data_IF_768186894842
#
_entry.id   IF_768186894842
#
_cell.length_a   1.000
_cell.length_b   1.000
_cell.length_c   1.000
_cell.angle_alpha   90.00
_cell.angle_beta   90.00
_cell.angle_gamma   90.00
#
_symmetry.space_group_name_H-M   'P 1'
#
loop_
_entity.id
_entity.type
_entity.pdbx_description
1 polymer ?
#
# COMPACT_ATOMS: atom_id res chain seq x y z
N UNK A 1 -12.39 -15.20 -80.97
CA UNK A 1 -13.06 -15.16 -79.59
C UNK A 1 -13.35 -15.58 -78.57
N UNK A 2 -13.58 -14.00 -77.57
CA UNK A 2 -14.08 -14.53 -76.35
C UNK A 2 -12.65 -14.13 -75.59
N UNK A 3 -12.47 -13.64 -74.33
CA UNK A 3 -13.67 -12.99 -73.41
C UNK A 3 -12.67 -12.14 -72.28
N UNK A 4 -13.11 -11.36 -71.86
CA UNK A 4 -12.65 -10.40 -70.58
C UNK A 4 -12.85 -11.17 -69.26
N UNK A 5 -11.55 -11.52 -68.16
CA UNK A 5 -11.77 -12.06 -67.11
C UNK A 5 -10.44 -11.36 -66.01
N UNK A 6 -10.66 -10.75 -64.95
CA UNK A 6 -10.35 -10.05 -64.06
C UNK A 6 -9.18 -10.92 -62.90
N UNK A 7 -8.50 -10.36 -62.63
CA UNK A 7 -7.48 -11.22 -61.35
C UNK A 7 -8.21 -11.69 -60.19
N UNK A 8 -8.61 -13.52 -59.82
CA UNK A 8 -9.50 -13.53 -58.80
C UNK A 8 -8.21 -13.71 -57.84
N UNK A 9 -8.86 -13.83 -56.51
CA UNK A 9 -7.76 -14.10 -55.54
C UNK A 9 -7.46 -14.93 -54.86
N UNK A 10 -6.19 -14.90 -54.41
CA UNK A 10 -5.69 -16.32 -53.01
C UNK A 10 -4.61 -15.62 -52.32
N UNK A 11 -5.10 -15.35 -50.69
CA UNK A 11 -4.84 -15.81 -49.65
C UNK A 11 -2.90 -15.49 -49.27
N UNK A 12 -3.32 -14.37 -48.73
CA UNK A 12 -2.03 -14.05 -47.73
C UNK A 12 -2.12 -15.02 -46.38
N UNK A 13 -1.31 -15.16 -46.21
CA UNK A 13 -0.73 -16.13 -45.15
C UNK A 13 -1.18 -15.18 -43.60
N UNK A 14 -2.01 -15.70 -42.90
CA UNK A 14 -2.60 -15.20 -41.19
C UNK A 14 -0.79 -15.40 -40.85
N UNK A 15 0.41 -14.71 -40.12
CA UNK A 15 1.43 -15.09 -39.37
C UNK A 15 0.72 -14.61 -37.38
N UNK A 16 0.56 -15.58 -37.66
CA UNK A 16 0.97 -15.75 -35.53
C UNK A 16 1.28 -14.56 -34.99
N UNK A 17 0.45 -13.91 -34.01
CA UNK A 17 0.54 -12.67 -33.15
C UNK A 17 0.89 -13.80 -31.83
N UNK A 18 2.21 -13.61 -31.75
CA UNK A 18 2.91 -13.85 -31.16
C UNK A 18 3.16 -12.89 -29.70
N UNK A 19 2.80 -13.39 -28.35
CA UNK A 19 2.91 -13.26 -27.05
C UNK A 19 2.48 -11.53 -26.40
N UNK A 20 1.20 -11.70 -25.66
CA UNK A 20 1.39 -10.65 -24.58
C UNK A 20 2.33 -9.96 -23.74
N UNK A 21 2.64 -8.79 -23.82
CA UNK A 21 3.61 -8.13 -23.54
C UNK A 21 4.27 -8.33 -22.34
N UNK A 22 5.58 -8.34 -21.99
CA UNK A 22 6.43 -8.31 -20.73
C UNK A 22 5.90 -6.99 -20.22
N UNK A 23 5.11 -6.82 -19.04
CA UNK A 23 4.94 -5.45 -18.93
C UNK A 23 6.42 -4.98 -18.32
N UNK A 24 6.77 -4.18 -18.88
CA UNK A 24 7.79 -3.13 -19.33
C UNK A 24 8.94 -3.60 -17.97
N UNK A 25 9.83 -4.38 -18.18
CA UNK A 25 10.78 -4.49 -18.27
C UNK A 25 11.61 -2.89 -17.75
N UNK A 26 11.56 -2.40 -18.90
CA UNK A 26 12.34 -0.88 -18.59
C UNK A 26 12.00 -0.04 -17.63
N UNK A 27 10.93 -0.73 -16.79
CA UNK A 27 11.22 0.16 -15.77
C UNK A 27 12.12 -0.19 -14.49
N UNK A 28 12.77 -1.30 -15.10
CA UNK A 28 13.74 -1.68 -13.77
C UNK A 28 15.59 -1.59 -14.40
N UNK A 29 15.40 -0.49 -15.89
CA UNK A 29 16.72 -0.09 -16.02
C UNK A 29 16.56 1.32 -16.70
N UNK A 30 16.04 2.26 -16.19
CA UNK A 30 16.03 4.22 -15.67
C UNK A 30 16.87 4.44 -14.08
N UNK A 31 18.01 5.01 -14.24
CA UNK A 31 18.54 5.35 -13.45
C UNK A 31 17.70 6.47 -12.33
N UNK A 32 16.32 6.80 -12.68
CA UNK A 32 15.46 7.33 -11.67
C UNK A 32 15.07 6.39 -10.68
N UNK A 33 15.94 6.72 -9.92
CA UNK A 33 14.97 6.25 -8.21
C UNK A 33 13.95 7.31 -7.68
N UNK A 34 12.96 6.20 -7.52
CA UNK A 34 11.72 6.23 -7.45
C UNK A 34 11.30 7.96 -6.43
N UNK A 35 10.81 9.07 -6.93
CA UNK A 35 10.19 10.16 -6.45
C UNK A 35 10.12 9.92 -4.94
N UNK A 36 11.36 10.96 -4.31
CA UNK A 36 11.34 10.66 -2.44
C UNK A 36 9.51 10.72 -2.20
N UNK A 37 9.12 9.90 -1.08
CA UNK A 37 7.85 9.93 -0.48
C UNK A 37 7.71 9.92 1.02
N UNK A 38 6.71 9.99 1.84
CA UNK A 38 6.17 10.28 2.99
C UNK A 38 5.82 9.06 3.39
N UNK A 39 5.83 7.85 3.98
CA UNK A 39 5.36 6.73 3.92
C UNK A 39 5.01 6.48 5.12
N UNK A 40 4.10 5.82 6.29
CA UNK A 40 3.59 5.70 7.11
C UNK A 40 3.57 4.26 7.52
N UNK A 41 4.28 3.32 8.20
CA UNK A 41 4.20 1.84 8.57
C UNK A 41 3.41 2.24 9.99
N UNK A 42 2.32 1.67 9.55
CA UNK A 42 0.87 1.99 10.85
C UNK A 42 1.36 0.41 11.28
N UNK A 43 1.97 -0.18 12.46
CA UNK A 43 1.96 -1.63 12.91
C UNK A 43 1.00 -1.68 14.35
N UNK A 44 0.06 -1.98 14.75
CA UNK A 44 -0.65 -2.72 15.77
C UNK A 44 -0.74 -4.34 16.11
N UNK A 45 0.20 -4.46 17.28
CA UNK A 45 0.68 -5.85 17.39
C UNK A 45 1.69 -6.03 18.44
N UNK A 46 2.37 -7.11 18.80
CA UNK A 46 3.42 -7.23 19.71
C UNK A 46 4.59 -6.75 19.44
N UNK A 47 5.83 -7.02 19.92
CA UNK A 47 7.11 -7.43 19.39
C UNK A 47 7.74 -7.46 18.42
N UNK A 48 6.96 -9.33 18.17
CA UNK A 48 7.48 -9.91 16.66
C UNK A 48 6.64 -9.18 15.96
N UNK A 49 5.51 -8.72 16.04
CA UNK A 49 4.91 -7.96 14.77
C UNK A 49 5.40 -6.69 14.10
N UNK A 50 6.08 -6.10 15.45
CA UNK A 50 7.12 -4.74 15.01
C UNK A 50 8.19 -4.97 14.46
N UNK A 51 9.09 -5.99 14.78
CA UNK A 51 10.65 -6.00 14.01
C UNK A 51 10.42 -6.14 12.95
N UNK A 52 9.62 -6.63 12.13
CA UNK A 52 10.14 -6.98 10.36
C UNK A 52 9.88 -5.69 9.77
N UNK A 53 8.58 -4.83 10.74
CA UNK A 53 8.83 -3.79 9.81
C UNK A 53 9.57 -2.62 10.10
N UNK A 54 10.69 -2.70 11.21
CA UNK A 54 11.62 -1.35 11.13
C UNK A 54 12.63 -1.65 10.65
N UNK A 55 13.33 -3.31 9.65
CA UNK A 55 13.97 -3.80 8.86
C UNK A 55 13.00 -3.14 7.49
N UNK A 56 11.40 -3.54 6.69
CA UNK A 56 11.17 -2.88 5.97
C UNK A 56 11.30 -1.28 5.99
N UNK A 57 11.65 -0.40 7.51
CA UNK A 57 11.18 0.76 7.24
C UNK A 57 12.44 1.48 7.00
N UNK A 58 13.70 0.75 7.54
CA UNK A 58 15.11 1.41 7.23
C UNK A 58 15.61 0.76 5.79
N UNK A 59 14.72 -0.11 4.98
CA UNK A 59 15.14 0.01 3.82
C UNK A 59 14.39 1.17 2.60
N UNK A 60 13.13 1.63 3.01
CA UNK A 60 12.77 2.41 2.47
C UNK A 60 13.69 4.12 2.64
N UNK A 61 13.85 3.80 3.61
CA UNK A 61 14.83 5.50 4.17
C UNK A 61 15.78 5.25 3.40
N UNK A 62 16.33 3.92 3.22
CA UNK A 62 17.84 4.27 2.40
C UNK A 62 17.67 3.90 0.81
N UNK A 63 16.11 3.77 0.57
CA UNK A 63 15.70 4.47 -1.58
C UNK A 63 15.47 5.53 -1.17
N UNK A 64 15.46 6.28 -0.12
CA UNK A 64 14.83 8.32 -0.12
C UNK A 64 13.85 8.38 0.34
N UNK A 65 12.88 7.57 1.08
CA UNK A 65 12.11 7.90 1.36
C UNK A 65 11.71 8.26 3.03
N UNK A 66 11.22 9.14 3.47
CA UNK A 66 10.90 9.82 4.57
C UNK A 66 9.78 8.69 5.15
N UNK A 67 10.29 7.66 6.15
CA UNK A 67 9.69 6.96 7.02
C UNK A 67 9.28 7.22 7.99
N UNK A 68 8.22 6.56 8.70
CA UNK A 68 7.78 7.18 9.90
C UNK A 68 6.77 5.44 10.37
N UNK A 69 7.12 5.14 11.63
CA UNK A 69 6.30 3.98 12.32
C UNK A 69 5.24 4.50 13.40
N UNK A 70 4.13 4.26 13.36
CA UNK A 70 3.26 4.26 13.80
C UNK A 70 2.90 3.12 14.72
N UNK A 71 3.45 3.29 16.39
CA UNK A 71 2.67 1.47 17.09
C UNK A 71 2.50 1.79 18.81
N UNK A 72 2.86 1.29 19.42
CA UNK A 72 2.15 1.84 21.19
C UNK A 72 3.89 2.24 21.83
N UNK A 73 3.82 2.62 22.00
CA UNK A 73 4.58 3.66 22.72
C UNK A 73 6.08 2.65 23.50
N UNK A 74 5.65 1.87 23.66
CA UNK A 74 6.33 0.38 24.29
C UNK A 74 7.76 0.37 23.10
N UNK A 75 7.12 0.59 21.82
CA UNK A 75 8.52 0.14 20.96
C UNK A 75 9.05 1.71 20.70
N UNK A 76 8.93 2.64 21.11
CA UNK A 76 9.78 3.80 20.57
C UNK A 76 10.75 3.81 20.46
N UNK A 77 11.62 3.18 21.22
CA UNK A 77 13.27 2.94 21.56
C UNK A 77 13.78 2.40 20.63
N UNK A 78 13.14 1.06 20.56
CA UNK A 78 12.85 -0.39 19.23
C UNK A 78 13.32 0.68 18.05
N UNK A 79 12.28 1.25 17.37
CA UNK A 79 12.11 1.71 16.15
C UNK A 79 12.83 3.06 16.27
N UNK A 80 13.33 3.89 17.25
CA UNK A 80 14.19 5.24 17.31
C UNK A 80 15.72 4.92 16.63
N UNK A 81 15.98 3.55 17.69
CA UNK A 81 17.24 2.81 17.44
C UNK A 81 17.58 2.20 15.72
N UNK A 82 16.63 2.22 14.93
CA UNK A 82 16.90 1.86 13.89
C UNK A 82 16.72 3.19 12.89
N UNK A 83 16.81 4.56 13.17
CA UNK A 83 16.80 5.42 12.82
C UNK A 83 15.75 5.64 11.99
N UNK A 84 14.57 5.31 12.50
CA UNK A 84 13.17 5.63 12.08
C UNK A 84 12.80 6.57 12.64
N UNK A 85 11.80 7.71 12.16
CA UNK A 85 10.71 8.36 12.93
C UNK A 85 10.19 7.68 13.59
N UNK A 86 9.39 8.23 15.00
CA UNK A 86 8.40 6.98 15.86
C UNK A 86 6.94 8.03 16.30
N UNK A 87 5.85 7.58 15.11
CA UNK A 87 4.67 8.16 15.96
C UNK A 87 3.61 7.03 17.30
N UNK A 88 3.46 7.80 18.30
CA UNK A 88 2.98 7.45 19.24
C UNK A 88 1.30 6.78 18.93
N UNK A 89 0.74 5.63 19.03
CA UNK A 89 -0.55 5.21 18.30
C UNK A 89 -1.14 5.75 19.72
N UNK A 90 -2.21 7.06 19.53
CA UNK A 90 -3.15 7.24 20.66
C UNK A 90 -4.67 6.38 20.58
N UNK A 91 -5.42 6.51 21.51
CA UNK A 91 -6.45 5.83 21.60
C UNK A 91 -6.51 4.62 21.97
N UNK A 92 -7.71 3.90 22.28
CA UNK A 92 -7.75 2.22 22.72
C UNK A 92 -7.29 1.06 22.04
N UNK A 93 -6.46 0.55 21.83
CA UNK A 93 -6.20 -0.43 20.80
C UNK A 93 -7.66 -1.92 20.82
N UNK A 94 -8.28 -1.45 22.27
CA UNK A 94 -9.85 -2.56 22.34
C UNK A 94 -10.59 -1.61 20.83
N UNK A 95 -10.71 -0.43 20.88
CA UNK A 95 -11.19 0.22 19.59
C UNK A 95 -11.17 0.09 18.05
N UNK A 96 -10.19 0.57 18.59
CA UNK A 96 -9.74 -0.03 16.91
C UNK A 96 -9.51 -1.44 16.40
N UNK A 97 -9.51 -2.47 17.30
CA UNK A 97 -9.48 -3.43 16.92
C UNK A 97 -10.67 -4.10 17.00
N UNK A 98 -11.99 -3.56 17.72
CA UNK A 98 -13.13 -3.66 17.16
C UNK A 98 -13.81 -3.08 16.11
N UNK A 99 -13.17 -1.86 15.53
CA UNK A 99 -13.35 -1.15 14.49
C UNK A 99 -13.12 -2.31 13.06
N UNK A 100 -12.08 -2.55 13.17
CA UNK A 100 -11.13 -3.21 12.15
C UNK A 100 -11.93 -5.01 12.03
N UNK A 101 -12.71 -5.64 13.33
CA UNK A 101 -12.91 -6.88 13.20
C UNK A 101 -14.36 -6.44 12.54
N UNK A 102 -15.19 -5.00 12.87
CA UNK A 102 -16.68 -4.54 12.39
C UNK A 102 -16.29 -4.73 11.01
N UNK A 103 -15.16 -4.22 10.84
CA UNK A 103 -15.48 -3.72 9.11
C UNK A 103 -14.51 -5.30 8.29
N UNK A 104 -14.22 -6.15 8.74
CA UNK A 104 -13.37 -7.60 8.52
C UNK A 104 -12.09 -6.91 7.86
N UNK A 105 -11.54 -5.83 8.65
CA UNK A 105 -10.27 -4.81 7.66
C UNK A 105 -10.01 -4.19 6.91
N UNK A 106 -11.51 -3.71 6.40
CA UNK A 106 -11.47 -2.54 5.44
C UNK A 106 -11.74 -0.52 6.45
N UNK A 107 -10.51 -0.47 5.98
CA UNK A 107 -10.46 1.47 6.57
C UNK A 107 -11.25 2.11 5.98
N UNK A 108 -13.02 2.29 5.79
CA UNK A 108 -12.85 2.88 4.86
C UNK A 108 -13.33 4.27 6.04
N UNK A 109 -12.80 5.32 5.16
CA UNK A 109 -13.29 6.74 5.97
C UNK A 109 -14.57 7.46 6.42
N UNK A 110 -15.17 6.47 5.26
CA UNK A 110 -16.74 6.95 4.81
C UNK A 110 -18.05 5.91 5.66
N UNK A 111 -17.60 4.69 5.93
CA UNK A 111 -18.51 3.96 5.97
C UNK A 111 -19.44 3.98 7.45
N UNK A 112 -18.75 4.84 8.42
CA UNK A 112 -19.90 5.08 9.53
C UNK A 112 -20.57 6.02 9.41
N UNK A 113 -22.16 5.62 9.46
CA UNK A 113 -23.32 6.41 10.21
C UNK A 113 -23.19 7.36 10.89
N UNK A 114 -23.64 8.72 10.82
CA UNK A 114 -23.71 9.77 12.00
C UNK A 114 -23.53 9.59 13.24
N UNK A 115 -24.55 8.24 13.78
CA UNK A 115 -24.40 7.94 15.10
C UNK A 115 -23.14 6.93 15.43
N UNK A 116 -22.71 6.08 14.43
CA UNK A 116 -21.36 5.76 14.96
C UNK A 116 -20.25 6.82 15.40
N UNK A 117 -20.18 8.17 14.66
CA UNK A 117 -19.50 8.62 14.59
C UNK A 117 -19.36 9.63 15.68
N UNK A 118 -20.71 9.56 16.63
CA UNK A 118 -21.52 10.24 17.71
C UNK A 118 -20.62 9.61 18.81
N UNK A 119 -20.74 8.43 18.66
CA UNK A 119 -20.10 7.53 20.10
C UNK A 119 -18.51 7.61 19.71
N UNK A 120 -17.83 7.92 18.95
CA UNK A 120 -16.59 7.91 19.17
C UNK A 120 -16.05 9.23 19.20
N UNK A 121 -16.78 10.43 19.14
CA UNK A 121 -16.54 11.59 19.47
C UNK A 121 -16.62 11.76 21.29
N UNK A 122 -17.69 11.07 21.39
CA UNK A 122 -17.95 11.17 23.11
C UNK A 122 -16.92 10.01 23.67
N UNK A 123 -16.29 9.24 23.02
CA UNK A 123 -15.22 8.17 23.95
C UNK A 123 -13.91 8.45 23.62
N UNK A 124 -13.67 9.93 22.44
CA UNK A 124 -12.08 10.97 22.48
C UNK A 124 -12.30 12.01 23.88
N UNK A 125 -13.14 12.34 23.97
CA UNK A 125 -13.45 13.68 25.38
C UNK A 125 -13.80 12.73 26.94
N UNK A 126 -13.60 11.97 26.61
CA UNK A 126 -13.72 11.25 28.22
C UNK A 126 -12.50 10.90 28.68
N UNK A 127 -10.97 10.89 27.82
CA UNK A 127 -9.82 10.96 28.10
C UNK A 127 -8.98 11.92 28.11
N UNK A 128 -9.42 13.09 29.00
CA UNK A 128 -8.99 14.02 29.34
C UNK A 128 -8.26 14.19 30.39
#
# INVERSE_FOLDING_TARGET
EGVLGGPDQSEGSDSDESGDSPLSSSFLMSGDSPAPLSVVLLVVGTYGDVLPFTAIGQRLAKDGHRVRLASHPEYRELVMSKGLEFYPLGGDPRKLSAVLVKTGGWLVPNAFSPEDMEWLDMSFQSVG
#
